data_IF_958829092942
#
_entry.id   IF_958829092942
#
_cell.length_a   1.000
_cell.length_b   1.000
_cell.length_c   1.000
_cell.angle_alpha   90.00
_cell.angle_beta   90.00
_cell.angle_gamma   90.00
#
_symmetry.space_group_name_H-M   'P 1'
#
loop_
_entity.id
_entity.type
_entity.pdbx_description
1 polymer ?
#
# COMPACT_ATOMS: atom_id res chain seq x y z
N UNK A 1 -19.50 -10.53 -34.46
CA UNK A 1 -19.57 -9.87 -33.38
C UNK A 1 -18.19 -8.88 -32.54
N UNK A 2 -17.85 -7.55 -32.56
CA UNK A 2 -17.20 -7.06 -31.87
C UNK A 2 -16.94 -7.22 -30.38
N UNK A 3 -15.99 -7.89 -29.93
CA UNK A 3 -16.30 -7.90 -28.48
C UNK A 3 -16.29 -6.21 -28.05
N UNK A 4 -16.85 -6.09 -27.21
CA UNK A 4 -16.55 -4.25 -26.80
C UNK A 4 -15.36 -4.08 -26.04
N UNK A 5 -14.64 -3.38 -26.34
CA UNK A 5 -13.50 -2.70 -26.24
C UNK A 5 -14.08 -2.75 -24.08
N UNK A 6 -13.40 -2.83 -23.62
CA UNK A 6 -13.89 -2.66 -21.82
C UNK A 6 -13.15 -1.24 -21.61
N UNK A 7 -14.37 -0.53 -21.29
CA UNK A 7 -13.95 0.52 -21.03
C UNK A 7 -12.56 1.02 -20.23
N UNK A 8 -11.48 1.67 -20.25
CA UNK A 8 -10.40 1.90 -19.25
C UNK A 8 -11.11 3.34 -18.67
N UNK A 9 -11.97 3.34 -18.24
CA UNK A 9 -12.74 4.21 -17.22
C UNK A 9 -11.42 4.66 -16.49
N UNK A 10 -11.62 5.59 -16.93
CA UNK A 10 -10.80 6.48 -15.45
C UNK A 10 -10.49 6.79 -14.31
N UNK A 11 -10.37 5.58 -13.01
CA UNK A 11 -10.29 5.66 -12.14
C UNK A 11 -10.43 7.32 -11.22
N UNK A 12 -11.21 7.54 -10.29
CA UNK A 12 -11.39 8.63 -9.96
C UNK A 12 -10.29 9.29 -8.62
N UNK A 13 -9.81 10.22 -8.22
CA UNK A 13 -9.29 10.69 -7.24
C UNK A 13 -8.98 9.85 -5.95
N UNK A 14 -9.91 10.02 -5.75
CA UNK A 14 -10.36 9.05 -4.67
C UNK A 14 -10.31 7.55 -4.69
N UNK A 15 -11.01 7.48 -5.39
CA UNK A 15 -10.40 5.73 -5.49
C UNK A 15 -8.89 5.26 -5.86
N UNK A 16 -7.90 5.88 -6.53
CA UNK A 16 -6.67 5.84 -6.65
C UNK A 16 -5.67 6.23 -5.21
N UNK A 17 -6.57 6.93 -4.16
CA UNK A 17 -6.32 7.37 -3.16
C UNK A 17 -6.66 6.00 -1.81
N UNK A 18 -8.14 5.35 -1.98
CA UNK A 18 -8.53 4.60 -1.03
C UNK A 18 -7.16 3.11 -1.62
N UNK A 19 -6.99 2.63 -2.91
CA UNK A 19 -6.09 1.73 -3.77
C UNK A 19 -5.22 1.85 -3.09
N UNK A 20 -3.99 2.82 -2.52
CA UNK A 20 -2.80 3.32 -2.45
C UNK A 20 -3.10 2.76 -0.87
N UNK A 21 -3.65 3.18 0.02
CA UNK A 21 -4.08 2.85 1.61
C UNK A 21 -3.87 1.02 1.57
N UNK A 22 -4.81 0.40 1.04
CA UNK A 22 -4.63 -1.00 0.73
C UNK A 22 -3.70 -1.47 0.35
N UNK A 23 -2.87 -1.17 -0.57
CA UNK A 23 -1.46 -1.14 -1.26
C UNK A 23 -0.53 -1.28 0.02
N UNK A 24 -0.23 0.06 0.19
CA UNK A 24 0.47 0.12 1.42
C UNK A 24 0.67 -0.87 2.76
N UNK A 25 -0.92 -0.72 2.98
CA UNK A 25 -1.38 -1.87 4.45
C UNK A 25 -0.72 -3.45 4.13
N UNK A 26 -0.60 -3.55 2.73
CA UNK A 26 -0.56 -4.98 2.32
C UNK A 26 0.89 -4.81 2.36
N UNK A 27 1.91 -4.11 1.83
CA UNK A 27 3.09 -4.07 1.75
C UNK A 27 3.97 -4.30 3.38
N UNK A 28 2.82 -3.90 4.46
CA UNK A 28 3.12 -3.57 5.48
C UNK A 28 3.08 -4.76 6.39
N UNK A 29 2.14 -5.45 6.00
CA UNK A 29 1.28 -7.00 6.58
C UNK A 29 2.04 -7.84 6.27
N UNK A 30 3.29 -8.24 4.95
CA UNK A 30 3.78 -8.95 4.54
C UNK A 30 5.21 -8.72 4.77
N UNK A 31 5.58 -7.58 4.44
CA UNK A 31 7.33 -7.14 5.66
C UNK A 31 7.32 -6.24 6.69
N UNK A 32 8.39 -6.20 7.09
CA UNK A 32 8.99 -4.88 8.11
C UNK A 32 9.30 -3.70 7.27
N UNK A 33 8.59 -2.65 7.28
CA UNK A 33 8.41 -1.67 6.56
C UNK A 33 8.74 -0.32 7.47
N UNK A 34 9.10 0.75 7.37
CA UNK A 34 9.16 2.09 7.59
C UNK A 34 9.26 2.87 6.44
N UNK A 35 8.64 4.30 6.56
CA UNK A 35 8.91 5.02 5.68
C UNK A 35 10.16 5.35 3.68
N UNK A 36 11.46 4.94 4.80
CA UNK A 36 12.48 4.87 3.85
C UNK A 36 12.23 4.17 2.70
N UNK A 37 11.98 2.55 3.56
CA UNK A 37 11.94 1.65 2.81
C UNK A 37 10.58 1.63 1.58
N UNK A 38 9.78 1.95 2.11
CA UNK A 38 8.76 2.37 1.47
C UNK A 38 8.69 3.25 0.25
N UNK A 39 9.21 4.18 0.71
CA UNK A 39 9.40 5.25 -0.45
C UNK A 39 10.73 4.64 -1.58
N UNK A 40 12.04 4.14 -0.93
CA UNK A 40 12.23 3.04 -2.12
C UNK A 40 11.66 2.21 -3.15
N UNK A 41 11.16 1.11 -2.35
CA UNK A 41 10.05 -0.15 -3.09
C UNK A 41 8.69 0.94 -4.10
N UNK A 42 8.34 2.03 -3.37
CA UNK A 42 7.15 2.34 -4.33
C UNK A 42 7.26 3.72 -5.40
N UNK A 43 8.23 4.01 -4.98
CA UNK A 43 8.82 5.51 -5.51
C UNK A 43 7.75 6.97 -4.96
N UNK A 44 6.65 6.61 -4.07
CA UNK A 44 5.97 7.18 -4.37
C UNK A 44 6.77 8.58 -3.27
N UNK A 45 6.23 10.05 -3.01
CA UNK A 45 6.90 10.93 -2.16
C UNK A 45 7.06 10.74 -0.80
N UNK A 46 7.75 10.89 0.09
CA UNK A 46 7.42 11.03 1.33
C UNK A 46 5.80 11.33 2.22
N UNK A 47 5.47 12.79 1.62
CA UNK A 47 4.17 13.05 2.37
C UNK A 47 3.39 12.07 1.77
N UNK A 48 3.23 11.70 0.29
CA UNK A 48 2.37 10.45 -0.05
C UNK A 48 2.11 9.33 0.69
N UNK A 49 3.31 9.34 1.45
CA UNK A 49 3.41 7.51 2.28
C UNK A 49 2.84 8.03 3.27
N UNK A 50 3.16 9.33 4.40
CA UNK A 50 2.57 9.69 5.31
C UNK A 50 1.09 10.06 5.55
N UNK A 51 0.76 11.04 4.69
CA UNK A 51 -0.93 10.92 4.35
C UNK A 51 -1.51 9.68 4.27
N UNK A 52 -1.22 8.85 3.21
CA UNK A 52 -1.75 8.00 3.13
C UNK A 52 -2.03 6.80 4.25
N UNK A 53 -0.83 6.59 5.09
CA UNK A 53 -1.07 5.84 6.47
C UNK A 53 -1.63 6.95 7.37
N UNK A 54 -1.47 8.05 7.78
CA UNK A 54 -2.51 8.63 8.39
C UNK A 54 -3.93 8.59 8.42
N UNK A 55 -4.27 8.53 7.24
CA UNK A 55 -5.75 8.22 6.72
C UNK A 55 -6.15 6.67 7.03
N UNK A 56 -4.92 5.90 7.43
CA UNK A 56 -5.45 4.12 7.66
C UNK A 56 -7.13 3.93 8.43
N UNK A 57 -6.98 4.45 9.82
CA UNK A 57 -8.06 4.97 10.52
C UNK A 57 -9.34 5.21 9.66
N UNK A 58 -9.52 6.23 9.12
CA UNK A 58 -10.72 6.63 8.22
C UNK A 58 -11.23 5.52 7.85
N UNK A 59 -10.85 4.60 7.30
CA UNK A 59 -11.27 2.44 6.27
C UNK A 59 -11.02 1.78 7.54
N UNK A 60 -11.07 1.92 8.95
CA UNK A 60 -11.23 0.93 10.05
C UNK A 60 -9.46 -0.09 9.87
N UNK A 61 -8.37 0.64 9.27
CA UNK A 61 -7.58 -0.05 9.01
C UNK A 61 -6.61 0.39 10.80
N UNK A 62 -5.94 -0.48 11.30
CA UNK A 62 -4.71 0.19 12.49
C UNK A 62 -3.67 0.04 12.21
N UNK A 63 -2.68 0.74 12.35
CA UNK A 63 -1.37 0.63 12.27
C UNK A 63 -0.53 1.09 13.01
N UNK A 64 0.51 0.95 13.67
CA UNK A 64 1.24 1.15 14.81
C UNK A 64 3.21 0.75 14.17
N UNK A 65 3.28 1.83 14.77
CA UNK A 65 5.07 2.10 14.65
C UNK A 65 5.86 1.93 16.07
N UNK A 66 6.12 0.34 15.60
CA UNK A 66 6.83 -0.68 16.21
C UNK A 66 8.75 -0.18 16.99
N UNK A 67 9.46 0.27 18.04
CA UNK A 67 10.43 0.39 17.81
C UNK A 67 11.06 -0.68 18.86
N UNK A 68 12.08 -1.78 18.29
CA UNK A 68 12.90 -2.46 19.45
C UNK A 68 13.93 -1.90 20.44
N UNK A 69 13.71 -0.24 20.82
CA UNK A 69 14.42 -0.05 21.51
C UNK A 69 16.19 0.33 21.39
N UNK A 70 16.46 0.16 20.57
CA UNK A 70 17.83 0.39 20.25
C UNK A 70 18.10 1.98 19.86
N UNK A 71 19.16 2.21 19.93
CA UNK A 71 19.71 4.01 20.22
C UNK A 71 19.43 4.72 18.50
N UNK A 72 19.12 3.41 17.25
CA UNK A 72 19.14 4.37 15.90
C UNK A 72 18.03 4.47 15.14
N UNK A 73 16.76 4.60 16.27
CA UNK A 73 15.38 4.81 15.62
C UNK A 73 14.77 4.02 14.29
N UNK A 74 15.56 2.67 14.51
CA UNK A 74 14.67 1.66 13.50
C UNK A 74 13.29 1.24 13.88
N UNK A 75 12.75 1.25 13.82
CA UNK A 75 11.01 1.39 13.74
C UNK A 75 11.18 0.48 12.65
N UNK A 76 9.45 -0.04 12.51
CA UNK A 76 8.68 -0.37 11.10
C UNK A 76 6.77 -0.52 11.89
N UNK A 77 6.32 0.13 10.59
CA UNK A 77 5.27 -0.20 10.81
C UNK A 77 4.03 -1.82 10.59
N UNK A 78 4.00 -2.23 11.61
CA UNK A 78 2.76 -3.04 11.93
C UNK A 78 1.31 -3.05 11.85
N UNK A 79 0.98 -3.99 10.33
CA UNK A 79 -0.42 -3.74 10.72
C UNK A 79 -1.42 -4.43 12.20
N UNK A 80 -2.30 -3.54 12.64
CA UNK A 80 -2.54 -4.65 13.78
C UNK A 80 -3.88 -5.20 13.83
N UNK A 81 -4.95 -4.21 12.80
CA UNK A 81 -6.07 -5.16 12.10
C UNK A 81 -6.70 -4.20 10.80
N UNK A 82 -7.11 -4.89 9.90
CA UNK A 82 -7.35 -4.63 8.74
C UNK A 82 -8.85 -4.01 8.97
N UNK A 83 -9.54 -4.17 10.19
CA UNK A 83 -10.46 -3.84 10.15
C UNK A 83 -12.08 -4.58 9.14
N UNK A 84 -13.01 -3.38 8.82
CA UNK A 84 -13.60 -4.15 7.82
C UNK A 84 -13.16 -4.24 6.45
N UNK A 85 -11.79 -4.03 6.09
CA UNK A 85 -11.13 -4.55 4.75
C UNK A 85 -10.66 -5.67 4.79
N UNK A 86 -10.89 -6.78 3.82
CA UNK A 86 -10.47 -7.83 3.30
C UNK A 86 -8.71 -7.61 2.95
N UNK A 87 -7.83 -8.61 3.63
CA UNK A 87 -6.76 -8.60 3.14
C UNK A 87 -6.09 -9.38 2.33
N UNK A 88 -7.62 -10.25 2.18
CA UNK A 88 -7.17 -11.68 0.84
C UNK A 88 -7.52 -10.94 -0.32
N UNK A 89 -8.49 -10.02 -0.16
CA UNK A 89 -9.09 -9.25 -1.67
C UNK A 89 -8.09 -8.75 -2.18
N UNK A 90 -7.12 -8.09 -1.21
CA UNK A 90 -5.58 -7.13 -1.70
C UNK A 90 -4.52 -8.12 -2.45
N UNK A 91 -4.68 -8.98 -1.29
CA UNK A 91 -3.56 -10.05 -1.78
C UNK A 91 -3.87 -10.49 -2.88
N UNK A 92 -5.08 -10.75 -3.77
CA UNK A 92 -5.47 -11.03 -4.53
C UNK A 92 -5.45 -10.48 -6.30
N UNK A 93 -5.55 -9.28 -5.97
CA UNK A 93 -5.68 -8.05 -6.71
C UNK A 93 -4.52 -7.30 -6.75
N UNK A 94 -2.72 -7.18 -5.69
CA UNK A 94 -1.72 -6.75 -5.67
C UNK A 94 -1.39 -5.74 -6.95
N UNK A 95 -1.04 -6.60 -8.18
CA UNK A 95 -0.52 -6.30 -9.01
C UNK A 95 -1.37 -5.05 -10.09
N UNK A 96 -3.05 -5.62 -9.88
CA UNK A 96 -3.90 -4.49 -10.62
C UNK A 96 -4.06 -3.22 -10.16
N UNK A 97 -3.59 -3.13 -8.42
CA UNK A 97 -3.99 -2.14 -7.90
C UNK A 97 -2.91 -1.36 -7.83
N UNK A 98 -1.29 -1.93 -7.93
CA UNK A 98 0.16 -1.19 -8.24
C UNK A 98 -0.46 -0.41 -9.05
N UNK A 99 -0.39 -1.30 -11.14
CA UNK A 99 -0.64 -0.41 -12.16
C UNK A 99 -1.74 0.85 -11.98
N UNK A 100 -2.69 0.73 -11.41
CA UNK A 100 -4.03 1.52 -11.25
C UNK A 100 -3.06 2.64 -10.50
N UNK A 101 -2.95 2.66 -9.85
CA UNK A 101 -2.01 3.72 -8.13
C UNK A 101 -1.14 4.05 -9.31
N UNK A 102 -0.30 3.35 -10.10
CA UNK A 102 1.62 4.32 -11.01
C UNK A 102 2.19 3.46 -10.45
N UNK A 103 2.44 2.60 -9.32
CA UNK A 103 3.59 1.61 -8.79
C UNK A 103 4.00 0.65 -9.81
N UNK A 104 5.60 0.93 -10.45
CA UNK A 104 5.79 -0.20 -11.16
C UNK A 104 6.70 -0.57 -10.12
N UNK A 105 5.95 -2.73 -9.84
CA UNK A 105 6.54 -3.41 -8.86
C UNK A 105 8.01 -3.46 -9.95
N UNK A 106 9.10 -3.07 -9.37
CA UNK A 106 10.43 -3.39 -9.72
C UNK A 106 10.49 -5.30 -9.69
N UNK A 107 10.26 -5.41 -10.86
CA UNK A 107 10.48 -7.26 -10.96
C UNK A 107 11.99 -7.76 -10.28
N UNK A 108 12.34 -7.27 -9.23
CA UNK A 108 13.56 -8.17 -8.39
C UNK A 108 12.45 -9.59 -7.34
N UNK A 109 12.22 -10.05 -7.62
CA UNK A 109 12.22 -11.62 -7.12
C UNK A 109 13.62 -11.95 -7.79
N UNK A 110 14.68 -11.65 -7.25
CA UNK A 110 15.94 -12.24 -6.90
C UNK A 110 16.43 -13.50 -6.55
N UNK A 111 16.11 -14.51 -7.17
CA UNK A 111 17.06 -15.82 -6.76
C UNK A 111 16.74 -16.55 -5.70
#
# INVERSE_FOLDING_TARGET
MPLEAAATQSMSKQHKAFLRKLYLAHLMDDERHNLLSLNKLTGMPRRTLQDSIAAFEDIGIRVEFVQDGSRNNAGYYRIVTWGPISSAWVDTHVDEIAAIIGVNASSETLA
#
